data_IF_005126422570
#
_entry.id   IF_005126422570
#
_cell.length_a   1.000
_cell.length_b   1.000
_cell.length_c   1.000
_cell.angle_alpha   90.00
_cell.angle_beta   90.00
_cell.angle_gamma   90.00
#
_symmetry.space_group_name_H-M   'P 1'
#
loop_
_entity.id
_entity.type
_entity.pdbx_description
1 polymer ?
#
# COMPACT_ATOMS: atom_id res chain seq x y z
N UNK A 1 -12.03 21.75 36.23
CA UNK A 1 -12.08 20.45 35.12
C UNK A 1 -10.88 20.91 34.05
N UNK A 2 -9.70 20.05 34.53
CA UNK A 2 -8.78 19.87 32.86
C UNK A 2 -9.62 19.35 32.55
N UNK A 3 -10.12 19.45 31.22
CA UNK A 3 -9.93 18.11 29.92
C UNK A 3 -8.79 17.83 29.99
N UNK A 4 -8.17 16.47 30.32
CA UNK A 4 -6.50 16.27 29.95
C UNK A 4 -6.26 15.68 28.09
N UNK A 5 -6.02 16.51 27.73
CA UNK A 5 -5.45 17.15 26.48
C UNK A 5 -4.67 16.21 25.31
N UNK A 6 -4.82 14.93 26.21
CA UNK A 6 -3.75 14.28 25.91
C UNK A 6 -4.37 13.62 24.79
N UNK A 7 -4.22 13.60 23.76
CA UNK A 7 -4.36 12.92 22.27
C UNK A 7 -4.21 11.49 22.41
N UNK A 8 -5.38 10.76 22.63
CA UNK A 8 -5.61 9.17 22.48
C UNK A 8 -4.51 8.94 21.48
N UNK A 9 -3.54 7.78 22.22
CA UNK A 9 -2.20 7.39 21.88
C UNK A 9 -2.70 6.45 20.52
N UNK A 10 -4.42 5.46 20.44
CA UNK A 10 -4.76 5.32 19.90
C UNK A 10 -5.20 5.91 18.57
N UNK A 11 -5.60 6.96 18.59
CA UNK A 11 -5.68 7.84 17.27
C UNK A 11 -4.42 8.47 17.03
N UNK A 12 -3.56 8.61 17.70
CA UNK A 12 -2.07 8.82 17.17
C UNK A 12 -1.77 8.19 16.56
N UNK A 13 -1.59 7.00 16.94
CA UNK A 13 -1.30 5.50 16.28
C UNK A 13 -1.41 5.59 14.62
N UNK A 14 -3.47 5.55 14.47
CA UNK A 14 -3.64 5.37 13.31
C UNK A 14 -3.74 6.71 12.31
N UNK A 15 -3.91 7.84 12.91
CA UNK A 15 -3.54 8.93 12.06
C UNK A 15 -1.79 8.58 11.35
N UNK A 16 -0.77 8.52 12.42
CA UNK A 16 0.66 8.29 12.06
C UNK A 16 0.53 6.98 10.60
N UNK A 17 0.05 5.45 10.93
CA UNK A 17 -0.65 4.57 10.16
C UNK A 17 -0.87 5.11 8.87
N UNK A 18 -1.94 6.18 8.71
CA UNK A 18 -2.67 6.51 7.62
C UNK A 18 -1.92 7.74 6.92
N UNK A 19 -1.03 8.63 7.00
CA UNK A 19 0.03 9.31 6.96
C UNK A 19 0.90 8.46 6.31
N UNK A 20 1.33 7.30 7.04
CA UNK A 20 2.31 6.74 6.01
C UNK A 20 1.88 5.92 4.93
N UNK A 21 0.62 5.44 5.09
CA UNK A 21 0.16 4.91 3.64
C UNK A 21 -0.40 5.53 2.76
N UNK A 22 -0.47 6.86 3.05
CA UNK A 22 -0.46 7.81 2.09
C UNK A 22 0.51 8.37 1.12
N UNK A 23 1.25 8.36 1.88
CA UNK A 23 2.92 8.61 1.61
C UNK A 23 3.26 7.59 -0.08
N UNK A 24 3.10 6.48 0.83
CA UNK A 24 3.53 5.22 0.09
C UNK A 24 2.67 5.02 -1.17
N UNK A 25 1.12 5.41 -0.94
CA UNK A 25 0.78 5.63 -1.97
C UNK A 25 0.58 6.63 -3.02
N UNK A 26 1.38 7.62 -2.62
CA UNK A 26 2.06 9.10 -3.26
C UNK A 26 2.94 8.79 -4.12
N UNK A 27 4.34 7.73 -3.11
CA UNK A 27 5.59 7.54 -3.98
C UNK A 27 5.04 6.65 -5.13
N UNK A 28 4.21 6.03 -4.94
CA UNK A 28 3.69 4.32 -6.19
C UNK A 28 3.14 4.92 -6.99
N UNK A 29 2.07 6.35 -7.02
CA UNK A 29 1.28 7.11 -8.10
C UNK A 29 2.41 7.84 -8.80
N UNK A 30 3.46 8.91 -8.29
CA UNK A 30 4.91 9.41 -8.75
C UNK A 30 5.65 8.13 -9.54
N UNK A 31 6.19 7.16 -8.99
CA UNK A 31 6.86 6.19 -9.71
C UNK A 31 6.07 5.42 -11.57
N UNK A 32 4.87 5.53 -11.20
CA UNK A 32 4.14 5.03 -11.96
C UNK A 32 4.03 6.27 -13.03
N UNK A 33 4.13 7.38 -13.22
CA UNK A 33 3.66 8.43 -14.15
C UNK A 33 5.16 8.62 -14.51
N UNK A 34 6.19 8.76 -13.81
CA UNK A 34 8.02 8.49 -14.40
C UNK A 34 7.62 7.81 -15.15
N UNK A 35 7.14 5.87 -15.16
CA UNK A 35 7.13 5.12 -15.46
C UNK A 35 6.63 5.08 -17.12
N UNK A 36 5.39 6.00 -16.86
CA UNK A 36 4.62 6.19 -18.55
C UNK A 36 5.59 7.24 -19.11
N UNK A 37 5.68 8.33 -18.53
CA UNK A 37 6.75 8.75 -19.50
C UNK A 37 7.55 8.56 -20.02
N UNK A 38 8.25 7.92 -19.17
CA UNK A 38 9.92 6.74 -20.09
C UNK A 38 9.04 6.25 -21.61
N UNK A 39 8.19 5.15 -21.00
CA UNK A 39 7.45 4.47 -22.43
C UNK A 39 7.47 5.64 -23.57
N UNK A 40 6.81 6.34 -23.28
CA UNK A 40 6.03 7.18 -24.36
C UNK A 40 7.61 7.66 -25.00
N UNK A 41 8.26 8.62 -24.44
CA UNK A 41 9.90 8.84 -24.50
C UNK A 41 10.41 7.57 -25.37
N UNK A 42 10.45 6.15 -24.61
CA UNK A 42 11.23 5.22 -25.69
C UNK A 42 10.16 5.34 -26.77
N UNK A 43 8.97 4.86 -26.85
CA UNK A 43 8.18 4.77 -28.23
C UNK A 43 8.72 5.70 -29.23
N UNK A 44 8.46 7.11 -28.92
CA UNK A 44 8.47 8.43 -29.69
C UNK A 44 9.95 8.01 -30.20
N UNK A 45 11.20 7.49 -29.42
CA UNK A 45 12.72 7.36 -29.90
C UNK A 45 12.96 5.81 -30.72
N UNK A 46 11.45 5.30 -30.50
CA UNK A 46 11.41 4.23 -31.66
C UNK A 46 11.13 4.43 -32.87
N UNK A 47 10.80 5.41 -33.47
CA UNK A 47 10.03 5.91 -34.80
C UNK A 47 11.82 6.16 -35.83
N UNK A 48 12.90 6.54 -35.22
CA UNK A 48 13.81 7.04 -35.97
C UNK A 48 14.83 6.52 -35.34
N UNK A 49 14.67 4.79 -34.87
CA UNK A 49 15.67 4.06 -34.41
C UNK A 49 16.43 3.08 -34.97
N UNK A 50 17.45 2.68 -35.38
CA UNK A 50 18.06 1.45 -36.05
C UNK A 50 17.61 0.54 -35.12
N UNK A 51 18.05 -0.87 -36.48
CA UNK A 51 17.44 -2.20 -36.09
C UNK A 51 18.00 -3.03 -34.78
N UNK A 52 19.31 -1.92 -34.10
CA UNK A 52 19.93 -2.43 -33.23
C UNK A 52 19.50 -1.33 -32.23
N UNK A 53 19.17 -0.23 -32.09
CA UNK A 53 18.36 0.40 -31.29
C UNK A 53 16.98 0.38 -30.98
N UNK A 54 16.43 -0.32 -31.70
CA UNK A 54 14.99 -0.38 -31.92
C UNK A 54 15.15 -2.44 -31.04
N UNK A 55 15.80 -3.06 -31.06
CA UNK A 55 15.59 -4.21 -30.41
C UNK A 55 16.14 -3.80 -28.63
N UNK A 56 17.09 -3.10 -28.46
CA UNK A 56 17.11 -2.63 -27.28
C UNK A 56 15.99 -1.53 -26.44
N UNK A 57 15.37 -0.61 -27.16
CA UNK A 57 14.10 0.16 -27.00
C UNK A 57 12.88 -1.20 -26.43
N UNK A 58 12.85 -2.13 -27.36
CA UNK A 58 11.66 -3.22 -27.26
C UNK A 58 12.08 -3.80 -25.14
N UNK A 59 13.06 -4.26 -25.23
CA UNK A 59 13.50 -4.44 -24.21
C UNK A 59 13.57 -3.47 -23.00
N UNK A 60 13.79 -2.47 -23.22
CA UNK A 60 13.28 -1.49 -21.96
C UNK A 60 11.80 -1.25 -21.52
N UNK A 61 11.06 -0.54 -22.83
CA UNK A 61 9.72 -0.76 -23.15
C UNK A 61 9.19 -1.82 -22.22
N UNK A 62 9.44 -3.22 -22.42
CA UNK A 62 8.68 -4.43 -21.79
C UNK A 62 8.94 -4.47 -20.47
N UNK A 63 10.14 -4.00 -20.33
CA UNK A 63 11.04 -4.21 -18.56
C UNK A 63 10.02 -2.73 -17.87
N UNK A 64 9.46 -1.64 -18.52
CA UNK A 64 8.85 -0.44 -17.90
C UNK A 64 7.75 -0.66 -17.57
N UNK A 65 6.99 -2.05 -18.59
CA UNK A 65 5.47 -2.63 -18.36
C UNK A 65 5.91 -3.50 -17.02
N UNK A 66 6.73 -3.80 -17.18
CA UNK A 66 6.67 -4.94 -16.26
C UNK A 66 6.85 -4.42 -14.69
N UNK A 67 7.75 -3.56 -14.56
CA UNK A 67 7.65 -2.44 -13.35
C UNK A 67 6.03 -1.89 -13.41
N UNK A 68 5.42 -1.03 -14.24
CA UNK A 68 4.68 -0.54 -13.86
C UNK A 68 3.65 -1.90 -13.69
N UNK A 69 3.12 -2.93 -13.85
CA UNK A 69 2.50 -4.22 -13.16
C UNK A 69 2.80 -4.08 -11.76
N UNK A 70 3.95 -4.18 -11.40
CA UNK A 70 4.36 -4.77 -10.37
C UNK A 70 3.83 -3.53 -9.38
N UNK A 71 4.12 -2.59 -9.51
CA UNK A 71 3.75 -0.92 -9.03
C UNK A 71 1.92 -1.22 -8.67
N UNK A 72 1.47 -1.86 -9.91
CA UNK A 72 -0.18 -1.61 -9.90
C UNK A 72 -0.64 -2.80 -8.64
N UNK A 73 0.20 -3.59 -8.48
CA UNK A 73 -0.02 -4.86 -7.79
C UNK A 73 -0.02 -4.46 -5.90
N UNK A 74 0.71 -3.19 -6.18
CA UNK A 74 0.66 -2.83 -4.47
C UNK A 74 -0.51 -1.99 -4.51
N UNK A 75 -1.12 -0.95 -5.62
CA UNK A 75 -1.95 -0.21 -5.33
C UNK A 75 -3.22 -0.72 -4.16
N UNK A 76 -3.79 -1.88 -4.85
CA UNK A 76 -4.80 -2.77 -3.79
C UNK A 76 -4.65 -3.26 -2.55
N UNK A 77 -3.64 -3.09 -2.28
CA UNK A 77 -3.05 -3.66 -1.22
C UNK A 77 -2.25 -2.14 -0.12
N UNK A 78 -2.72 -0.96 -0.75
CA UNK A 78 -2.71 0.03 -0.27
C UNK A 78 -4.18 0.39 0.33
N UNK A 79 -4.61 -0.11 -0.57
CA UNK A 79 -6.20 0.78 -0.40
C UNK A 79 -6.62 -0.46 0.75
N UNK A 80 -6.68 -1.75 1.05
CA UNK A 80 -6.84 -2.34 1.70
C UNK A 80 -6.49 -2.16 3.43
N UNK A 81 -5.49 -2.04 3.11
CA UNK A 81 -4.93 -1.14 4.54
C UNK A 81 -5.64 0.41 5.16
N UNK A 82 -5.67 1.08 4.25
CA UNK A 82 -6.52 2.10 4.22
C UNK A 82 -7.88 1.61 5.34
N UNK A 83 -8.65 1.15 4.27
CA UNK A 83 -9.92 0.23 5.09
C UNK A 83 -10.06 0.05 5.82
N UNK A 84 -8.86 -0.78 6.18
CA UNK A 84 -8.92 -1.21 7.45
C UNK A 84 -8.69 -0.39 8.59
N UNK A 85 -7.58 0.74 8.73
CA UNK A 85 -7.54 1.49 9.51
C UNK A 85 -8.93 2.19 9.53
N UNK A 86 -9.27 2.63 8.78
CA UNK A 86 -10.67 3.75 8.49
C UNK A 86 -11.92 3.19 9.28
N UNK A 87 -12.03 1.13 9.29
CA UNK A 87 -12.98 0.53 9.90
C UNK A 87 -12.25 0.77 11.35
N UNK A 88 -11.39 0.64 11.86
CA UNK A 88 -10.79 0.86 13.54
C UNK A 88 -11.00 2.26 13.68
N UNK A 89 -10.72 3.08 12.73
CA UNK A 89 -11.21 4.62 13.16
C UNK A 89 -12.72 4.74 13.84
N UNK A 90 -13.58 4.32 13.10
CA UNK A 90 -14.75 4.44 12.59
C UNK A 90 -15.28 3.39 14.67
N UNK A 91 -14.30 2.23 14.97
CA UNK A 91 -14.79 1.94 15.97
C UNK A 91 -14.17 2.35 17.71
N UNK A 92 -13.34 3.37 17.01
CA UNK A 92 -13.04 4.33 18.04
C UNK A 92 -13.62 5.56 18.13
N UNK A 93 -14.36 6.05 17.35
CA UNK A 93 -14.62 7.58 17.18
C UNK A 93 -15.90 7.03 17.93
N UNK A 94 -16.82 5.56 17.64
CA UNK A 94 -18.06 5.17 18.22
C UNK A 94 -18.03 5.11 19.56
N UNK A 95 -16.98 4.65 20.23
CA UNK A 95 -16.41 4.75 21.41
C UNK A 95 -16.41 5.65 22.12
N UNK A 96 -15.86 6.63 21.69
CA UNK A 96 -14.97 8.19 21.94
C UNK A 96 -16.93 8.81 22.54
N UNK A 97 -18.02 8.76 21.15
CA UNK A 97 -19.01 9.36 21.46
C UNK A 97 -20.53 9.03 22.54
N UNK A 98 -19.50 7.46 22.49
CA UNK A 98 -20.36 7.04 23.60
C UNK A 98 -20.14 7.50 24.98
N UNK A 99 -18.81 7.83 25.16
CA UNK A 99 -18.30 8.61 26.75
C UNK A 99 -18.64 9.27 26.73
N UNK A 100 -18.61 10.30 25.33
CA UNK A 100 -19.15 11.77 25.95
C UNK A 100 -20.90 12.25 25.76
N UNK A 101 -21.07 11.31 25.60
CA UNK A 101 -22.55 11.46 25.96
C UNK A 101 -23.01 11.13 27.48
N UNK A 102 -21.73 10.33 28.18
CA UNK A 102 -22.50 9.50 29.84
C UNK A 102 -22.43 8.55 29.59
N UNK A 103 -22.19 7.85 28.16
CA UNK A 103 -22.95 5.81 28.35
C UNK A 103 -21.33 5.84 28.88
N UNK A 104 -21.75 4.54 29.66
CA UNK A 104 -20.71 3.47 29.58
C UNK A 104 -20.93 2.14 29.14
N UNK A 105 -19.77 1.04 28.37
CA UNK A 105 -20.18 0.19 28.02
C UNK A 105 -20.25 -0.97 28.77
N UNK A 106 -21.18 -1.58 28.81
CA UNK A 106 -21.62 -3.11 29.63
C UNK A 106 -19.83 -4.21 29.23
N UNK A 107 -19.89 -5.52 30.02
CA UNK A 107 -18.33 -5.50 29.98
C UNK A 107 -19.24 -6.84 28.48
N UNK A 108 -20.29 -6.92 28.08
CA UNK A 108 -20.19 -7.51 26.83
C UNK A 108 -20.08 -6.71 25.42
N UNK A 109 -20.44 -5.43 25.61
CA UNK A 109 -19.75 -4.31 24.44
C UNK A 109 -18.41 -4.58 24.26
N UNK A 110 -17.92 -4.21 25.64
CA UNK A 110 -16.62 -4.29 25.40
C UNK A 110 -15.57 -5.11 25.02
N UNK A 111 -16.14 -6.52 25.25
CA UNK A 111 -15.89 -7.70 24.66
C UNK A 111 -15.92 -7.81 23.02
N UNK A 112 -16.77 -7.38 22.66
CA UNK A 112 -17.56 -7.48 21.08
C UNK A 112 -16.36 -6.46 20.00
N UNK A 113 -16.47 -5.31 21.45
CA UNK A 113 -15.79 -3.98 20.35
C UNK A 113 -13.91 -4.41 20.33
N UNK A 114 -13.69 -5.15 21.85
CA UNK A 114 -12.02 -5.98 22.03
C UNK A 114 -11.76 -6.97 20.66
N UNK A 115 -13.16 -7.64 20.36
CA UNK A 115 -12.82 -8.64 19.38
C UNK A 115 -13.22 -7.90 18.11
N UNK A 116 -13.80 -7.07 17.91
CA UNK A 116 -13.54 -6.73 16.33
C UNK A 116 -12.42 -5.99 16.07
N UNK A 117 -11.96 -4.92 16.95
CA UNK A 117 -10.10 -4.50 16.66
C UNK A 117 -9.22 -5.35 17.16
N UNK A 118 -9.38 -6.60 17.68
CA UNK A 118 -8.36 -7.59 17.60
C UNK A 118 -8.53 -8.30 15.75
N UNK A 119 -9.73 -8.51 15.09
CA UNK A 119 -9.93 -8.88 13.99
C UNK A 119 -9.18 -7.39 13.45
N UNK A 120 -9.79 -6.78 13.18
CA UNK A 120 -9.26 -5.57 12.06
C UNK A 120 -7.74 -5.50 12.41
N UNK A 121 -6.50 -5.68 13.56
CA UNK A 121 -5.39 -5.48 13.92
C UNK A 121 -4.62 -6.90 13.29
N UNK A 122 -5.50 -8.44 13.52
CA UNK A 122 -5.10 -9.52 12.54
C UNK A 122 -4.94 -9.36 11.02
N UNK A 123 -5.82 -8.74 10.48
CA UNK A 123 -5.98 -8.30 9.62
C UNK A 123 -5.21 -7.49 8.56
N UNK A 124 -4.72 -6.39 9.16
CA UNK A 124 -4.02 -5.42 9.14
C UNK A 124 -2.45 -5.53 8.91
N UNK A 125 -2.17 -6.85 9.81
CA UNK A 125 -0.59 -7.50 10.28
C UNK A 125 -0.72 -8.45 8.99
N UNK A 126 -1.64 -8.89 8.68
CA UNK A 126 -1.30 -9.95 7.47
C UNK A 126 -1.60 -9.10 5.98
N UNK A 127 -2.68 -7.85 5.93
CA UNK A 127 -1.95 -6.87 4.50
C UNK A 127 -0.57 -6.24 4.47
N UNK A 128 -0.09 -6.07 5.65
CA UNK A 128 0.85 -5.28 5.56
C UNK A 128 2.39 -6.14 5.62
N UNK A 129 1.99 -7.24 6.11
CA UNK A 129 3.02 -8.67 5.34
C UNK A 129 3.16 -8.95 3.92
N UNK A 130 2.11 -8.97 3.56
CA UNK A 130 1.76 -8.76 2.12
C UNK A 130 2.34 -8.03 1.20
N UNK A 131 2.40 -6.81 1.49
CA UNK A 131 2.68 -5.47 1.30
C UNK A 131 4.22 -5.74 1.22
N UNK A 132 4.82 -6.11 2.27
CA UNK A 132 6.31 -6.31 2.44
C UNK A 132 6.63 -7.32 1.43
N UNK A 133 5.95 -8.20 1.77
CA UNK A 133 6.08 -9.50 0.13
C UNK A 133 6.52 -8.97 -0.78
N UNK A 134 5.04 -8.61 -0.87
CA UNK A 134 5.29 -7.95 -2.65
C UNK A 134 6.12 -6.77 -3.01
N UNK A 135 6.24 -6.19 -1.77
CA UNK A 135 7.37 -5.40 -2.19
C UNK A 135 8.97 -5.53 -2.35
N UNK A 136 9.37 -6.94 -1.18
CA UNK A 136 10.27 -7.69 -2.22
C UNK A 136 10.62 -8.32 -2.96
N UNK A 137 9.70 -8.79 -3.66
CA UNK A 137 9.16 -9.44 -4.79
C UNK A 137 9.70 -8.54 -5.93
N UNK A 138 8.91 -7.47 -5.80
CA UNK A 138 9.05 -5.81 -6.86
C UNK A 138 10.31 -5.74 -7.15
N UNK A 139 11.03 -5.73 -6.12
CA UNK A 139 12.43 -5.13 -5.81
C UNK A 139 13.70 -6.39 -6.46
N UNK A 140 13.20 -7.68 -6.79
CA UNK A 140 14.01 -8.42 -7.14
C UNK A 140 13.98 -8.54 -8.63
N UNK A 141 15.10 -7.70 -9.08
CA UNK A 141 15.04 -8.22 -11.03
C UNK A 141 14.92 -9.62 -10.99
N UNK A 142 14.01 -9.43 -12.64
CA UNK A 142 13.57 -10.42 -13.10
C UNK A 142 14.26 -12.04 -13.36
N UNK A 143 14.02 -12.66 -12.71
CA UNK A 143 14.99 -13.65 -12.81
C UNK A 143 14.52 -14.24 -14.47
N UNK A 144 15.46 -13.72 -15.44
CA UNK A 144 15.62 -14.40 -16.94
C UNK A 144 15.54 -16.04 -16.55
N UNK A 145 14.32 -16.47 -16.66
CA UNK A 145 14.60 -18.35 -16.96
C UNK A 145 14.94 -18.40 -18.28
N UNK A 146 16.52 -18.62 -18.35
CA UNK A 146 17.18 -19.11 -19.63
C UNK A 146 18.71 -18.86 -19.05
N UNK A 147 19.34 -20.09 -19.42
CA UNK A 147 19.45 -21.09 -19.74
C UNK A 147 20.05 -22.01 -19.14
N UNK A 148 19.31 -23.22 -19.04
CA UNK A 148 19.60 -24.70 -18.74
C UNK A 148 19.21 -25.13 -20.27
N UNK A 149 20.62 -25.39 -20.75
CA UNK A 149 19.52 -25.98 -22.30
C UNK A 149 20.90 -25.51 -23.27
N UNK A 150 22.10 -26.94 -23.39
CA UNK A 150 23.25 -27.07 -24.37
C UNK A 150 24.14 -25.95 -24.31
N UNK A 151 25.64 -26.14 -23.70
CA UNK A 151 26.34 -27.63 -24.20
C UNK A 151 27.57 -27.75 -23.32
#
# INVERSE_FOLDING_TARGET
>A
MGSDDRTDPHLGFLETSDRLVEELAMHNLKARDRLREGIAWLEARRVDADDAEHADIEILVAQCHDALKRLESLRGAYQDVRAINAAAHAEHLEWLDKRMLGGTETPEERSERHQRLERLREERQARMSELRRRSEEARRPPQTEGEDGAR
#
